data_IF_456665575766
#
_entry.id   IF_456665575766
#
_cell.length_a   1.000
_cell.length_b   1.000
_cell.length_c   1.000
_cell.angle_alpha   90.00
_cell.angle_beta   90.00
_cell.angle_gamma   90.00
#
_symmetry.space_group_name_H-M   'P 1'
#
loop_
_entity.id
_entity.type
_entity.pdbx_description
1 polymer ?
#
# COMPACT_ATOMS: atom_id res chain seq x y z
N UNK A 1 -6.63 21.77 27.19
CA UNK A 1 -7.65 21.10 27.32
C UNK A 1 -7.50 19.91 26.58
N UNK A 2 -7.70 18.46 27.48
CA UNK A 2 -7.43 17.00 26.47
C UNK A 2 -9.05 16.60 26.57
N UNK A 3 -9.77 16.03 25.26
CA UNK A 3 -10.83 16.06 25.44
C UNK A 3 -10.42 14.60 24.63
N UNK A 4 -11.41 13.13 25.62
CA UNK A 4 -10.81 11.49 25.50
C UNK A 4 -12.57 11.31 24.68
N UNK A 5 -12.42 10.91 23.44
CA UNK A 5 -13.54 10.11 23.16
C UNK A 5 -13.07 8.80 22.73
N UNK A 6 -14.15 7.78 23.19
CA UNK A 6 -14.30 6.30 23.40
C UNK A 6 -14.33 5.99 22.47
N UNK A 7 -14.25 4.55 22.27
CA UNK A 7 -14.51 3.60 20.95
C UNK A 7 -15.90 3.72 19.77
N UNK A 8 -16.86 4.71 20.23
CA UNK A 8 -17.86 4.81 19.83
C UNK A 8 -17.97 6.22 19.23
N UNK A 9 -17.37 6.81 20.17
CA UNK A 9 -17.28 8.23 19.27
C UNK A 9 -16.45 8.78 18.47
N UNK A 10 -15.11 7.73 18.61
CA UNK A 10 -14.12 7.59 17.68
C UNK A 10 -14.68 6.85 16.02
N UNK A 11 -14.94 6.10 16.29
CA UNK A 11 -15.98 5.44 15.05
C UNK A 11 -16.88 6.46 13.91
N UNK A 12 -17.88 7.41 14.93
CA UNK A 12 -18.49 8.23 14.39
C UNK A 12 -17.69 9.28 14.18
N UNK A 13 -16.51 9.52 14.43
CA UNK A 13 -15.87 10.67 13.78
C UNK A 13 -15.05 10.02 12.09
N UNK A 14 -14.64 9.14 12.36
CA UNK A 14 -13.81 8.25 11.77
C UNK A 14 -14.60 8.21 10.18
N UNK A 15 -16.16 7.67 10.55
CA UNK A 15 -17.46 7.88 9.62
C UNK A 15 -17.51 8.81 9.03
N UNK A 16 -17.81 9.78 9.54
CA UNK A 16 -17.70 10.86 9.23
C UNK A 16 -16.32 11.83 8.28
N UNK A 17 -15.26 11.71 8.64
CA UNK A 17 -13.85 11.80 8.09
C UNK A 17 -14.04 10.52 6.71
N UNK A 18 -14.55 10.06 6.80
CA UNK A 18 -14.92 8.62 5.75
C UNK A 18 -15.71 9.28 4.40
N UNK A 19 -17.09 10.36 4.96
CA UNK A 19 -18.09 10.55 3.92
C UNK A 19 -17.44 12.26 3.67
N UNK A 20 -16.92 13.06 4.12
CA UNK A 20 -16.44 14.01 3.58
C UNK A 20 -15.30 13.79 2.85
N UNK A 21 -14.27 12.77 3.06
CA UNK A 21 -13.04 12.30 2.01
C UNK A 21 -13.92 11.81 0.41
N UNK A 22 -14.97 11.28 0.99
CA UNK A 22 -15.72 10.53 -0.52
C UNK A 22 -16.59 11.68 -1.11
N UNK A 23 -16.49 12.65 -0.82
CA UNK A 23 -17.40 13.72 -1.14
C UNK A 23 -16.34 14.59 -2.38
N UNK A 24 -14.85 14.91 -1.36
CA UNK A 24 -13.88 15.98 -1.59
C UNK A 24 -13.33 15.42 -3.00
N UNK A 25 -12.96 13.47 -3.16
CA UNK A 25 -12.97 12.77 -4.30
C UNK A 25 -13.66 12.86 -5.46
N UNK A 26 -14.64 12.73 -5.22
CA UNK A 26 -15.93 12.76 -5.68
C UNK A 26 -16.02 14.26 -6.97
N UNK A 27 -15.40 15.23 -6.07
CA UNK A 27 -15.61 17.08 -6.53
C UNK A 27 -14.17 17.66 -7.23
N UNK A 28 -13.07 16.58 -6.42
CA UNK A 28 -11.81 17.06 -7.02
C UNK A 28 -11.21 16.15 -7.41
N UNK A 29 -10.82 16.51 -8.76
CA UNK A 29 -10.69 16.41 -9.64
C UNK A 29 -9.08 15.43 -9.99
N UNK A 30 -8.16 16.68 -9.78
CA UNK A 30 -6.78 16.37 -9.29
C UNK A 30 -6.39 14.73 -7.76
N UNK A 31 -7.79 14.41 -6.80
CA UNK A 31 -7.40 13.74 -5.89
C UNK A 31 -7.81 12.29 -6.51
N UNK A 32 -8.58 12.37 -7.57
CA UNK A 32 -9.22 11.50 -8.22
C UNK A 32 -7.85 11.06 -9.44
N UNK A 33 -7.73 12.31 -10.05
CA UNK A 33 -6.68 11.45 -10.72
C UNK A 33 -4.71 11.17 -10.27
N UNK A 34 -5.04 11.03 -8.94
CA UNK A 34 -3.96 10.54 -8.35
C UNK A 34 -4.19 9.59 -7.19
N UNK A 35 -5.67 8.72 -7.55
CA UNK A 35 -6.08 7.77 -6.66
C UNK A 35 -5.93 8.38 -4.96
N UNK A 36 -6.09 9.43 -4.81
CA UNK A 36 -5.71 9.59 -3.26
C UNK A 36 -7.11 8.92 -2.68
N UNK A 37 -6.90 7.94 -1.59
CA UNK A 37 -7.83 7.07 -0.60
C UNK A 37 -8.91 8.32 0.00
N UNK A 38 -10.23 8.11 -0.10
CA UNK A 38 -11.05 8.67 0.45
C UNK A 38 -10.68 8.97 2.04
N UNK A 39 -10.58 8.14 2.94
CA UNK A 39 -9.85 8.41 4.05
C UNK A 39 -9.02 9.09 4.36
N UNK A 40 -7.84 9.31 3.43
CA UNK A 40 -6.60 10.07 3.39
C UNK A 40 -7.32 11.69 3.33
N UNK A 41 -7.83 11.76 2.06
CA UNK A 41 -8.56 13.05 1.83
C UNK A 41 -9.42 13.96 2.82
N UNK A 42 -10.54 13.13 3.27
CA UNK A 42 -11.36 13.46 4.83
C UNK A 42 -9.92 13.44 5.72
N UNK A 43 -9.10 12.63 5.96
CA UNK A 43 -8.22 12.65 7.25
C UNK A 43 -7.69 13.22 7.41
N UNK A 44 -6.71 14.22 6.24
CA UNK A 44 -5.78 15.40 6.63
C UNK A 44 -6.90 16.68 6.41
N UNK A 45 -8.21 16.45 5.83
CA UNK A 45 -8.84 18.20 6.58
C UNK A 45 -9.28 17.70 8.06
N UNK A 46 -9.46 16.93 8.70
CA UNK A 46 -9.56 16.48 9.97
C UNK A 46 -8.41 17.04 10.87
N UNK A 47 -7.40 16.44 10.78
CA UNK A 47 -5.92 16.86 10.72
C UNK A 47 -5.50 18.21 10.91
N UNK A 48 -6.00 19.15 10.06
CA UNK A 48 -5.45 20.51 9.78
C UNK A 48 -6.38 20.61 10.72
N UNK A 49 -7.88 20.83 10.57
CA UNK A 49 -8.87 21.26 11.68
C UNK A 49 -8.74 21.34 12.89
N UNK A 50 -8.26 19.57 13.59
CA UNK A 50 -7.59 19.64 14.69
C UNK A 50 -6.59 20.48 15.28
N UNK A 51 -5.30 20.85 14.15
CA UNK A 51 -4.50 21.16 14.22
C UNK A 51 -4.72 22.90 14.72
N UNK A 52 -5.65 23.60 13.64
CA UNK A 52 -5.55 25.23 14.25
C UNK A 52 -6.35 25.01 15.10
N UNK A 53 -7.81 24.06 15.62
CA UNK A 53 -8.11 24.32 16.91
C UNK A 53 -7.28 24.30 17.94
N UNK A 54 -5.88 23.09 17.80
CA UNK A 54 -4.92 22.93 19.15
C UNK A 54 -4.21 24.58 18.91
N UNK A 55 -3.81 25.06 18.07
CA UNK A 55 -2.91 26.43 18.00
C UNK A 55 -3.87 27.50 18.51
N UNK A 56 -4.67 27.91 17.94
CA UNK A 56 -5.23 28.82 18.11
C UNK A 56 -6.51 28.94 20.04
N UNK A 57 -6.91 27.92 20.04
CA UNK A 57 -7.52 27.86 21.65
C UNK A 57 -6.90 26.34 22.08
N UNK A 58 -5.60 25.86 21.97
CA UNK A 58 -4.70 24.88 23.32
C UNK A 58 -5.42 23.50 23.18
N UNK A 59 -6.82 22.79 22.36
CA UNK A 59 -7.69 22.02 22.64
C UNK A 59 -7.23 20.93 21.96
N UNK A 60 -6.78 19.33 22.37
CA UNK A 60 -6.44 18.52 22.03
C UNK A 60 -7.67 17.35 21.82
N UNK A 61 -7.61 16.72 21.37
CA UNK A 61 -8.14 15.24 20.82
C UNK A 61 -7.75 14.01 20.98
N UNK A 62 -7.88 13.19 21.79
CA UNK A 62 -7.57 11.70 21.99
C UNK A 62 -8.41 11.06 21.71
N UNK A 63 -8.42 9.95 20.69
CA UNK A 63 -9.42 8.88 19.92
C UNK A 63 -8.80 7.53 20.40
N UNK A 64 -9.28 7.00 21.05
CA UNK A 64 -8.96 5.43 21.90
C UNK A 64 -8.77 4.74 20.60
N UNK A 65 -7.39 3.64 20.44
CA UNK A 65 -6.90 3.15 19.69
C UNK A 65 -7.95 1.52 19.10
N UNK A 66 -8.27 0.88 20.35
CA UNK A 66 -8.59 -0.20 20.04
C UNK A 66 -9.28 -0.62 18.95
N UNK A 67 -10.00 -0.13 18.56
CA UNK A 67 -10.81 0.03 16.81
C UNK A 67 -9.93 -0.05 15.78
N UNK A 68 -8.98 1.24 16.08
CA UNK A 68 -8.10 1.49 15.17
C UNK A 68 -7.44 0.03 14.68
N UNK A 69 -6.98 -0.32 15.47
CA UNK A 69 -5.56 -1.51 15.87
C UNK A 69 -6.56 -3.00 15.43
N UNK A 70 -7.67 -3.12 15.72
CA UNK A 70 -8.27 -4.15 15.46
C UNK A 70 -8.52 -4.42 13.90
N UNK A 71 -9.17 -3.10 13.14
CA UNK A 71 -9.25 -3.02 11.75
C UNK A 71 -7.80 -3.23 11.15
N UNK A 72 -6.68 -2.61 11.55
CA UNK A 72 -5.53 -2.77 11.30
C UNK A 72 -5.34 -4.12 10.91
N UNK A 73 -5.39 -4.72 11.59
CA UNK A 73 -4.92 -6.35 12.08
C UNK A 73 -6.13 -6.93 10.79
N UNK A 74 -7.46 -6.97 10.88
CA UNK A 74 -8.53 -7.61 9.71
C UNK A 74 -7.45 -6.97 8.39
N UNK A 75 -6.96 -5.57 8.24
CA UNK A 75 -6.49 -5.35 6.93
C UNK A 75 -5.55 -6.28 6.40
N UNK A 76 -5.04 -6.49 7.12
CA UNK A 76 -3.17 -7.41 7.06
C UNK A 76 -3.49 -8.85 7.13
N UNK A 77 -4.78 -9.31 7.79
CA UNK A 77 -5.07 -10.53 7.64
C UNK A 77 -6.05 -10.51 6.04
N UNK A 78 -6.73 -9.47 5.23
CA UNK A 78 -7.06 -9.74 4.40
C UNK A 78 -6.16 -9.72 3.10
N UNK A 79 -4.88 -9.17 3.26
CA UNK A 79 -3.87 -9.38 2.33
C UNK A 79 -3.16 -10.67 2.37
N UNK A 80 -3.36 -11.42 3.78
CA UNK A 80 -2.70 -12.42 4.10
C UNK A 80 -3.38 -13.40 3.18
N UNK A 81 -4.73 -13.29 3.43
CA UNK A 81 -5.95 -14.07 2.72
C UNK A 81 -6.23 -14.32 1.08
N UNK A 82 -5.36 -13.10 0.63
CA UNK A 82 -5.60 -13.27 -0.82
C UNK A 82 -4.46 -13.48 -1.45
N UNK A 83 -3.26 -14.13 -0.46
CA UNK A 83 -1.85 -14.29 -1.13
C UNK A 83 -2.23 -15.86 -1.91
N UNK A 84 -2.66 -16.10 -2.78
CA UNK A 84 -3.29 -17.71 -3.20
C UNK A 84 -1.72 -17.98 -3.99
N UNK A 85 -0.90 -18.93 -3.35
CA UNK A 85 0.14 -19.74 -4.41
C UNK A 85 0.10 -20.70 -5.57
N UNK A 86 -1.41 -20.54 -5.80
CA UNK A 86 -1.67 -21.54 -7.37
C UNK A 86 -1.97 -20.39 -8.43
N UNK A 87 -2.06 -19.14 -7.74
CA UNK A 87 -1.87 -18.02 -9.24
C UNK A 87 -0.17 -18.23 -9.46
N UNK A 88 0.78 -18.22 -8.33
CA UNK A 88 2.08 -18.30 -8.89
C UNK A 88 2.74 -18.98 -10.34
N UNK A 89 1.95 -20.08 -10.16
CA UNK A 89 1.76 -21.52 -11.68
C UNK A 89 1.40 -20.34 -12.66
N UNK A 90 0.17 -20.17 -12.52
CA UNK A 90 -0.11 -19.17 -13.71
C UNK A 90 0.61 -18.04 -14.21
N UNK A 91 1.24 -17.17 -13.44
CA UNK A 91 2.03 -15.66 -13.78
C UNK A 91 3.53 -16.53 -14.29
N UNK A 92 3.91 -18.15 -14.47
CA UNK A 92 4.80 -18.34 -14.51
C UNK A 92 6.37 -18.12 -14.31
N UNK A 93 7.43 -17.98 -15.09
CA UNK A 93 8.96 -17.37 -14.54
C UNK A 93 8.72 -15.75 -14.57
N UNK A 94 7.94 -15.10 -16.04
CA UNK A 94 8.26 -13.61 -15.68
C UNK A 94 7.75 -13.13 -14.25
N UNK A 95 6.63 -13.67 -13.98
CA UNK A 95 6.21 -13.22 -12.30
C UNK A 95 7.42 -13.58 -11.41
N UNK A 96 8.01 -14.92 -11.54
CA UNK A 96 8.93 -14.69 -10.54
C UNK A 96 10.15 -13.80 -10.75
N UNK A 97 9.89 -13.75 -11.88
CA UNK A 97 11.40 -12.80 -12.21
C UNK A 97 10.73 -11.22 -11.71
N UNK A 98 10.19 -10.93 -11.75
CA UNK A 98 9.65 -9.99 -11.74
C UNK A 98 9.58 -9.54 -9.87
N UNK A 99 8.99 -10.19 -9.54
CA UNK A 99 8.61 -10.26 -7.63
C UNK A 99 10.34 -9.79 -6.84
N UNK A 100 11.26 -10.71 -7.22
CA UNK A 100 12.36 -10.77 -7.38
C UNK A 100 12.99 -9.46 -8.06
N UNK A 101 12.49 -8.68 -8.97
CA UNK A 101 13.10 -6.98 -9.09
C UNK A 101 12.48 -6.37 -7.86
N UNK A 102 11.30 -6.66 -7.74
CA UNK A 102 10.48 -5.73 -6.87
C UNK A 102 10.85 -5.96 -5.43
N UNK A 103 11.47 -7.49 -4.83
CA UNK A 103 11.89 -7.54 -3.41
C UNK A 103 13.43 -6.91 -3.94
N UNK A 104 14.41 -6.59 -4.37
CA UNK A 104 15.67 -6.23 -5.07
C UNK A 104 15.75 -4.64 -4.79
N UNK A 105 14.33 -4.01 -5.28
CA UNK A 105 13.98 -2.66 -5.05
C UNK A 105 13.87 -2.26 -3.61
N UNK A 106 12.82 -3.16 -3.05
CA UNK A 106 12.46 -2.80 -1.62
C UNK A 106 14.14 -2.63 -0.92
N UNK A 107 14.95 -3.49 -1.08
CA UNK A 107 16.11 -3.20 -0.04
C UNK A 107 17.21 -1.88 -0.96
N UNK A 108 16.88 -1.67 -2.08
CA UNK A 108 17.64 -1.00 -2.61
C UNK A 108 16.87 0.47 -1.88
N UNK A 109 15.71 0.69 -2.13
CA UNK A 109 14.95 2.02 -1.40
C UNK A 109 15.39 1.88 -0.07
N UNK A 110 15.39 1.27 0.87
CA UNK A 110 15.29 0.89 2.41
C UNK A 110 16.99 1.63 2.66
N UNK A 111 18.00 1.05 1.68
CA UNK A 111 19.32 1.28 1.97
C UNK A 111 19.39 2.90 1.37
N UNK A 112 18.89 3.57 -0.02
CA UNK A 112 18.82 4.60 0.24
C UNK A 112 18.29 5.95 1.36
N UNK A 113 17.01 5.15 1.38
CA UNK A 113 16.49 5.81 2.57
C UNK A 113 17.38 5.58 3.82
N UNK A 114 17.71 4.80 4.08
CA UNK A 114 18.26 4.98 5.73
C UNK A 114 19.57 5.79 5.67
N UNK A 115 20.33 5.70 3.99
CA UNK A 115 21.85 6.37 4.42
C UNK A 115 21.30 7.92 3.85
N UNK A 116 20.77 8.01 3.51
CA UNK A 116 19.87 9.71 3.51
C UNK A 116 19.62 10.03 4.14
N UNK A 117 18.78 9.66 5.59
CA UNK A 117 18.30 10.05 6.37
C UNK A 117 19.49 9.87 7.83
N UNK A 118 20.60 9.47 7.43
CA UNK A 118 21.80 9.42 8.34
C UNK A 118 22.78 10.47 7.88
N UNK A 119 22.89 10.72 6.69
CA UNK A 119 23.42 12.00 5.70
C UNK A 119 23.23 13.18 6.32
N UNK A 120 21.77 13.18 6.63
CA UNK A 120 21.47 14.52 6.70
C UNK A 120 21.07 14.67 8.87
N UNK A 121 21.75 13.61 9.40
CA UNK A 121 21.74 13.74 10.72
C UNK A 121 20.18 13.03 11.36
N UNK A 122 19.28 12.48 10.61
CA UNK A 122 18.11 11.91 11.07
C UNK A 122 18.50 10.68 11.25
N UNK A 123 17.06 10.08 12.40
CA UNK A 123 17.10 8.80 12.57
C UNK A 123 17.30 8.12 11.92
N UNK A 124 18.02 6.86 11.28
CA UNK A 124 18.14 5.91 10.26
C UNK A 124 16.77 4.99 10.09
N UNK A 125 15.68 5.31 11.48
CA UNK A 125 14.36 4.91 11.29
C UNK A 125 13.44 5.88 10.33
N UNK A 126 13.42 6.96 10.16
CA UNK A 126 13.19 8.17 9.30
C UNK A 126 13.47 7.45 7.44
N UNK A 127 14.60 7.25 7.75
CA UNK A 127 14.85 6.97 6.37
C UNK A 127 13.67 5.31 5.83
N UNK A 128 13.59 4.49 6.94
CA UNK A 128 12.72 2.99 6.45
C UNK A 128 11.14 3.62 6.25
N UNK A 129 10.92 4.79 6.85
CA UNK A 129 9.28 5.72 6.96
C UNK A 129 9.58 5.83 5.43
N UNK A 130 10.47 6.70 5.34
CA UNK A 130 10.80 7.47 3.86
C UNK A 130 11.02 7.31 2.73
N UNK A 131 11.08 5.31 2.96
CA UNK A 131 11.58 4.71 2.18
C UNK A 131 10.44 3.54 1.83
N UNK A 132 10.79 2.25 2.19
CA UNK A 132 9.78 1.07 1.61
C UNK A 132 8.20 0.65 2.62
N UNK A 133 8.38 1.14 3.63
CA UNK A 133 7.41 1.28 4.35
C UNK A 133 6.29 1.86 4.10
N UNK A 134 6.66 3.44 2.96
CA UNK A 134 5.08 4.41 2.77
C UNK A 134 5.24 4.16 1.01
N UNK A 135 6.58 4.33 0.80
CA UNK A 135 6.66 4.49 -0.55
C UNK A 135 6.39 2.98 -1.40
N UNK A 136 6.35 2.01 -1.00
CA UNK A 136 6.21 0.45 -1.39
C UNK A 136 4.72 -0.02 -1.00
N UNK A 137 4.75 0.23 0.23
CA UNK A 137 3.81 -0.27 1.72
C UNK A 137 2.68 0.61 1.32
N UNK A 138 2.66 1.89 1.08
CA UNK A 138 1.41 2.63 1.28
C UNK A 138 1.45 3.58 2.47
N UNK A 139 -0.01 4.01 2.65
CA UNK A 139 -0.52 4.63 4.07
C UNK A 139 -0.96 3.67 4.54
N UNK A 140 -1.46 1.70 4.14
CA UNK A 140 -1.59 0.77 5.06
C UNK A 140 -0.89 0.64 6.04
N UNK A 141 1.01 0.57 5.38
CA UNK A 141 1.94 -0.04 6.24
C UNK A 141 2.59 0.87 6.95
N UNK A 142 2.29 2.49 6.47
CA UNK A 142 2.69 3.01 6.93
C UNK A 142 1.89 3.76 8.46
N UNK A 143 0.50 3.11 8.57
CA UNK A 143 0.02 3.32 9.50
C UNK A 143 0.07 1.91 10.71
N UNK A 144 0.58 1.41 10.35
CA UNK A 144 0.58 0.15 11.11
C UNK A 144 2.52 0.68 11.93
N UNK A 145 3.06 0.64 11.19
CA UNK A 145 4.88 0.46 11.89
C UNK A 145 4.80 2.03 12.08
N UNK A 146 4.21 2.96 12.06
CA UNK A 146 4.26 4.66 12.60
C UNK A 146 4.23 4.30 14.06
N UNK A 147 3.08 4.12 14.40
CA UNK A 147 2.92 4.34 15.51
C UNK A 147 3.72 2.69 16.75
N UNK A 148 3.92 1.97 15.91
CA UNK A 148 4.92 0.70 16.41
C UNK A 148 6.59 1.56 16.48
N UNK A 149 7.14 2.08 15.99
CA UNK A 149 7.97 3.10 15.99
C UNK A 149 8.42 4.34 16.95
N UNK A 150 7.05 5.08 17.16
CA UNK A 150 6.39 6.12 18.39
C UNK A 150 6.80 5.16 19.54
N UNK A 151 6.07 3.81 19.62
CA UNK A 151 6.13 3.49 21.03
C UNK A 151 7.26 2.49 21.19
N UNK A 152 7.97 2.03 20.45
CA UNK A 152 8.93 0.58 20.77
C UNK A 152 10.50 2.13 20.66
N UNK A 153 10.50 2.99 19.95
CA UNK A 153 11.87 3.30 19.08
C UNK A 153 11.70 5.15 20.21
N UNK A 154 10.60 5.27 20.18
CA UNK A 154 10.16 7.15 20.93
C UNK A 154 10.47 7.93 19.20
N UNK A 155 10.22 7.09 18.41
CA UNK A 155 10.08 8.19 17.02
C UNK A 155 9.38 9.39 17.12
N UNK A 156 8.84 9.90 17.31
CA UNK A 156 7.65 11.21 17.84
C UNK A 156 7.49 11.19 16.42
N UNK A 157 6.18 11.51 16.12
CA UNK A 157 5.36 11.54 14.61
C UNK A 157 5.75 10.89 13.86
N UNK A 158 6.08 9.61 13.87
CA UNK A 158 6.46 8.94 12.73
C UNK A 158 4.92 8.32 11.97
N UNK A 159 4.18 8.61 12.59
CA UNK A 159 2.79 7.68 11.97
C UNK A 159 2.57 9.39 11.01
N UNK A 160 2.96 10.05 10.97
CA UNK A 160 2.01 11.72 10.45
C UNK A 160 3.16 11.48 9.20
N UNK A 161 4.52 11.46 9.91
CA UNK A 161 5.85 11.40 8.74
C UNK A 161 5.27 10.62 6.94
N UNK A 162 4.65 8.91 7.91
CA UNK A 162 4.27 8.14 7.27
C UNK A 162 3.37 8.61 6.12
N UNK A 163 2.43 8.97 6.73
CA UNK A 163 0.47 9.26 6.06
C UNK A 163 1.55 10.86 4.89
N UNK A 164 2.33 11.50 4.92
CA UNK A 164 2.62 12.11 4.29
C UNK A 164 3.63 11.85 2.84
N UNK A 165 4.11 11.07 3.47
CA UNK A 165 5.65 10.25 2.56
C UNK A 165 4.28 9.49 1.69
N UNK A 166 3.86 8.51 2.28
CA UNK A 166 2.73 7.56 1.01
C UNK A 166 1.88 8.96 0.32
N UNK A 167 1.53 9.67 0.46
CA UNK A 167 0.72 10.36 -0.15
C UNK A 167 1.44 11.36 -1.20
N UNK A 168 2.54 11.70 -0.57
CA UNK A 168 3.99 12.04 -1.70
C UNK A 168 4.23 11.17 -3.11
N UNK A 169 4.40 9.63 -2.48
CA UNK A 169 4.46 8.68 -2.82
C UNK A 169 3.46 8.20 -4.55
N UNK A 170 2.20 8.27 -3.81
CA UNK A 170 1.01 8.20 -4.78
C UNK A 170 1.15 9.29 -6.17
N UNK A 171 1.55 10.59 -5.50
CA UNK A 171 1.16 11.54 -6.71
C UNK A 171 2.54 11.48 -7.31
N UNK A 172 3.78 10.96 -7.01
CA UNK A 172 5.10 11.08 -7.94
C UNK A 172 4.55 9.56 -8.67
N UNK A 173 4.68 8.11 -7.95
CA UNK A 173 3.95 7.08 -8.53
C UNK A 173 3.33 6.88 -9.71
N UNK A 174 1.92 7.84 -9.44
CA UNK A 174 1.28 8.26 -10.97
C UNK A 174 2.03 9.14 -12.01
N UNK A 175 2.87 10.26 -11.30
CA UNK A 175 3.42 11.16 -12.41
C UNK A 175 4.24 10.45 -13.30
N UNK A 176 5.49 9.55 -12.91
CA UNK A 176 6.48 9.34 -12.96
C UNK A 176 6.30 7.74 -14.68
N UNK A 177 5.84 7.34 -13.96
CA UNK A 177 5.58 6.07 -14.83
C UNK A 177 5.28 5.65 -16.30
N UNK A 178 4.05 7.09 -16.49
CA UNK A 178 3.86 7.28 -18.27
C UNK A 178 5.04 7.60 -18.80
N UNK A 179 5.98 8.99 -18.27
CA UNK A 179 7.29 8.97 -19.11
C UNK A 179 8.00 8.35 -19.28
N UNK A 180 8.66 7.47 -17.95
CA UNK A 180 9.73 6.31 -17.55
C UNK A 180 9.00 5.18 -19.44
N UNK A 181 7.77 4.60 -19.26
CA UNK A 181 7.80 3.99 -20.09
C UNK A 181 7.52 4.08 -22.16
N UNK A 182 7.14 5.34 -21.60
CA UNK A 182 6.97 6.34 -23.42
C UNK A 182 8.52 6.55 -23.96
N UNK A 183 9.25 6.74 -23.05
CA UNK A 183 10.63 7.08 -23.02
C UNK A 183 11.08 5.54 -24.04
N UNK A 184 11.26 4.27 -23.32
CA UNK A 184 11.26 2.85 -23.52
C UNK A 184 11.12 3.20 -24.51
N UNK A 185 9.64 3.26 -25.18
CA UNK A 185 8.68 2.81 -26.11
C UNK A 185 9.42 3.39 -27.44
N UNK A 186 9.28 4.69 -27.04
CA UNK A 186 10.08 5.93 -28.59
C UNK A 186 11.58 4.83 -28.83
N UNK A 187 12.29 4.55 -28.11
CA UNK A 187 14.11 4.48 -27.74
C UNK A 187 13.40 2.67 -29.17
N UNK A 188 12.58 2.14 -28.82
CA UNK A 188 12.27 0.71 -29.28
C UNK A 188 11.70 0.99 -30.91
N UNK A 189 11.16 2.21 -31.17
CA UNK A 189 10.42 2.71 -32.39
C UNK A 189 9.54 2.37 -32.72
N UNK A 190 9.01 1.50 -31.56
CA UNK A 190 7.34 1.74 -31.66
C UNK A 190 6.24 2.94 -31.34
N UNK A 191 5.84 2.95 -33.17
CA UNK A 191 4.57 4.08 -33.02
C UNK A 191 3.05 4.18 -32.41
N UNK A 192 2.64 5.05 -32.11
CA UNK A 192 1.25 4.46 -31.59
C UNK A 192 0.29 3.88 -32.01
N UNK A 193 -0.69 3.24 -31.79
CA UNK A 193 -1.54 2.16 -32.60
C UNK A 193 -2.14 3.82 -33.59
N UNK A 194 -2.65 4.00 -34.85
CA UNK A 194 -3.63 4.69 -35.18
C UNK A 194 -4.73 4.51 -35.07
N UNK A 195 -5.68 5.25 -34.06
CA UNK A 195 -7.10 5.09 -33.73
C UNK A 195 -7.45 5.14 -34.66
N UNK A 196 -8.15 4.00 -36.35
CA UNK A 196 -9.21 3.91 -37.31
C UNK A 196 -10.36 4.19 -35.79
N UNK A 197 -10.82 5.01 -36.25
CA UNK A 197 -12.45 5.16 -35.74
C UNK A 197 -13.97 4.08 -36.03
N UNK A 198 -13.43 3.01 -35.52
CA UNK A 198 -14.00 1.85 -35.77
C UNK A 198 -13.68 1.18 -34.62
N UNK A 199 -14.53 0.56 -33.81
CA UNK A 199 -14.79 -0.01 -32.37
C UNK A 199 -14.32 0.36 -30.77
N UNK A 200 -15.46 1.74 -31.04
CA UNK A 200 -16.04 2.31 -29.80
C UNK A 200 -17.11 1.78 -29.31
N UNK A 201 -16.63 -0.29 -29.40
CA UNK A 201 -17.30 -0.93 -28.86
C UNK A 201 -16.59 -1.28 -27.55
N UNK A 202 -17.51 -1.36 -26.62
CA UNK A 202 -17.37 -0.93 -24.92
C UNK A 202 -16.65 -2.44 -24.27
N UNK A 203 -15.60 -2.78 -25.37
CA UNK A 203 -14.85 -4.32 -25.25
C UNK A 203 -13.65 -4.23 -24.16
N UNK A 204 -13.13 -2.71 -24.09
CA UNK A 204 -11.94 -2.81 -22.92
C UNK A 204 -12.22 -3.34 -21.49
N UNK A 205 -13.45 -2.68 -21.13
CA UNK A 205 -13.90 -3.37 -19.82
C UNK A 205 -14.42 -4.97 -19.78
N UNK A 206 -14.89 -5.53 -20.89
CA UNK A 206 -15.44 -6.69 -20.71
C UNK A 206 -14.02 -7.75 -20.74
N UNK A 207 -12.88 -7.58 -20.96
CA UNK A 207 -11.43 -8.10 -20.67
C UNK A 207 -11.46 -8.41 -18.77
N UNK A 208 -11.59 -7.02 -17.80
CA UNK A 208 -11.47 -6.87 -16.78
C UNK A 208 -12.82 -8.07 -16.05
N UNK A 209 -14.05 -7.47 -16.46
CA UNK A 209 -15.25 -7.79 -15.96
C UNK A 209 -16.12 -8.51 -16.93
N UNK A 210 -15.83 -9.90 -17.31
CA UNK A 210 -16.61 -10.96 -18.21
C UNK A 210 -17.55 -11.25 -16.96
N UNK A 211 -18.94 -10.91 -16.88
CA UNK A 211 -20.26 -11.09 -15.77
C UNK A 211 -20.35 -12.47 -15.85
N UNK A 212 -19.21 -13.02 -15.20
CA UNK A 212 -19.18 -14.30 -14.07
C UNK A 212 -20.25 -13.56 -13.42
N UNK A 213 -21.50 -14.31 -13.38
CA UNK A 213 -22.64 -14.49 -12.00
C UNK A 213 -21.85 -14.30 -10.72
N UNK A 214 -21.83 -12.81 -10.63
CA UNK A 214 -20.87 -12.13 -9.34
C UNK A 214 -21.70 -12.93 -8.48
N UNK A 215 -21.61 -13.85 -7.23
CA UNK A 215 -21.41 -14.90 -6.00
C UNK A 215 -22.14 -13.37 -5.13
N UNK A 216 -23.15 -13.23 -5.29
CA UNK A 216 -23.11 -11.91 -4.13
C UNK A 216 -22.71 -12.69 -2.92
N UNK A 217 -22.38 -10.96 -1.86
CA UNK A 217 -22.36 -11.62 -0.38
C UNK A 217 -23.70 -11.64 0.47
N UNK A 218 -23.61 -13.01 0.52
CA UNK A 218 -24.54 -13.41 1.91
C UNK A 218 -24.52 -13.19 3.17
N UNK A 219 -25.20 -13.67 3.99
CA UNK A 219 -24.88 -13.81 5.88
C UNK A 219 -24.12 -14.76 6.13
N UNK A 220 -24.36 -15.80 5.21
CA UNK A 220 -23.68 -16.85 5.82
C UNK A 220 -22.01 -16.60 5.49
N UNK A 221 -21.84 -16.56 3.87
CA UNK A 221 -20.56 -16.04 3.26
C UNK A 221 -19.47 -14.83 4.35
N UNK A 222 -20.70 -13.76 4.93
CA UNK A 222 -19.88 -13.21 5.58
C UNK A 222 -19.58 -13.72 6.95
N UNK A 223 -19.93 -14.81 7.73
CA UNK A 223 -19.80 -15.23 8.57
C UNK A 223 -18.93 -16.17 8.82
N UNK A 224 -18.62 -17.25 7.20
CA UNK A 224 -17.72 -17.64 7.00
C UNK A 224 -16.49 -17.25 6.77
N UNK A 225 -16.34 -15.73 6.06
CA UNK A 225 -15.07 -14.74 6.24
C UNK A 225 -14.46 -14.53 7.25
N UNK A 226 -15.64 -13.62 8.15
CA UNK A 226 -15.29 -13.42 9.60
C UNK A 226 -14.53 -14.49 10.15
N UNK A 227 -15.07 -15.87 10.42
CA UNK A 227 -14.34 -16.94 11.06
C UNK A 227 -12.86 -17.31 10.53
N UNK A 228 -12.89 -17.01 9.01
CA UNK A 228 -11.59 -17.39 8.84
C UNK A 228 -10.29 -15.54 9.38
N UNK A 229 -10.91 -14.65 9.42
CA UNK A 229 -10.59 -13.15 9.80
C UNK A 229 -10.08 -13.89 11.61
N UNK A 230 -11.23 -14.37 12.15
CA UNK A 230 -10.89 -14.91 13.35
C UNK A 230 -9.55 -15.96 13.77
N UNK A 231 -9.79 -16.43 12.97
CA UNK A 231 -8.82 -17.96 13.15
C UNK A 231 -7.41 -17.14 12.83
N UNK A 232 -6.93 -16.28 11.82
CA UNK A 232 -5.89 -15.50 11.55
C UNK A 232 -5.56 -14.85 12.99
N UNK A 233 -6.25 -14.14 13.13
CA UNK A 233 -6.26 -13.14 14.11
C UNK A 233 -6.05 -13.99 15.85
N UNK A 234 -6.60 -15.07 15.92
CA UNK A 234 -6.01 -16.07 16.97
C UNK A 234 -4.54 -16.89 16.52
N UNK A 235 -4.53 -16.70 15.64
CA UNK A 235 -2.75 -17.43 15.50
C UNK A 235 -2.35 -16.05 15.17
N UNK A 236 -1.74 -15.02 14.59
CA UNK A 236 -1.44 -13.94 15.66
C UNK A 236 -1.14 -13.99 16.98
N UNK A 237 -2.69 -13.63 17.81
CA UNK A 237 -2.19 -13.91 19.24
C UNK A 237 -0.87 -14.82 19.66
N UNK A 238 -1.58 -16.07 18.96
CA UNK A 238 -0.33 -17.18 19.88
C UNK A 238 1.19 -17.22 19.30
N UNK A 239 1.11 -16.69 17.89
CA UNK A 239 2.64 -15.96 17.56
C UNK A 239 3.47 -14.84 18.20
N UNK A 240 2.56 -14.10 18.45
CA UNK A 240 3.09 -12.63 18.97
C UNK A 240 3.35 -13.16 20.37
N UNK A 241 3.09 -14.10 20.57
CA UNK A 241 3.65 -14.66 22.19
C UNK A 241 4.75 -15.20 22.11
N UNK A 242 4.92 -15.93 21.32
CA UNK A 242 6.04 -17.18 21.26
C UNK A 242 7.07 -16.19 20.67
N UNK A 243 6.86 -15.06 20.36
CA UNK A 243 7.72 -14.08 19.12
C UNK A 243 8.44 -13.54 20.16
N UNK A 244 7.81 -12.60 21.15
CA UNK A 244 8.42 -11.95 22.13
C UNK A 244 9.48 -12.41 22.99
N UNK A 245 9.28 -14.43 23.06
CA UNK A 245 10.15 -14.64 23.95
C UNK A 245 11.53 -15.65 23.36
N UNK A 246 11.04 -15.84 21.84
CA UNK A 246 12.11 -16.87 21.35
C UNK A 246 12.69 -15.99 20.11
N UNK A 247 12.04 -15.66 19.24
CA UNK A 247 12.07 -14.91 17.65
C UNK A 247 12.60 -13.78 17.87
N UNK A 248 11.70 -12.68 16.81
CA UNK A 248 12.45 -11.55 16.26
C UNK A 248 11.51 -10.56 17.12
N UNK A 249 10.95 -10.42 17.95
CA UNK A 249 9.53 -9.18 17.92
C UNK A 249 9.21 -8.71 16.99
N UNK A 250 8.42 -9.44 16.19
CA UNK A 250 7.28 -8.88 15.19
C UNK A 250 6.62 -8.49 15.40
N UNK A 251 6.03 -7.34 14.82
CA UNK A 251 4.83 -6.65 14.80
C UNK A 251 3.51 -7.48 14.63
N UNK A 252 2.45 -7.39 15.62
CA UNK A 252 1.78 -8.41 15.73
C UNK A 252 0.87 -8.27 13.89
N UNK A 253 0.76 -7.55 13.17
CA UNK A 253 0.09 -7.55 12.38
C UNK A 253 0.33 -7.89 10.79
N UNK A 254 2.00 -8.25 11.37
CA UNK A 254 2.92 -9.06 10.31
C UNK A 254 2.57 -10.70 10.72
N UNK A 255 2.34 -11.02 11.82
CA UNK A 255 1.57 -12.71 11.50
C UNK A 255 0.19 -12.29 11.51
N UNK A 256 -0.41 -11.54 11.48
CA UNK A 256 -1.92 -11.32 10.85
C UNK A 256 -1.30 -12.03 8.89
N UNK A 257 -0.48 -11.04 8.86
CA UNK A 257 -0.57 -11.76 7.55
C UNK A 257 0.25 -12.85 6.64
N UNK A 258 0.96 -13.47 7.60
CA UNK A 258 1.84 -14.84 7.57
C UNK A 258 0.82 -15.51 7.71
N UNK A 259 -0.23 -15.55 8.92
CA UNK A 259 -1.33 -16.73 9.13
C UNK A 259 -2.09 -16.63 8.35
N UNK A 260 -2.38 -15.61 7.29
CA UNK A 260 -3.39 -15.57 6.48
C UNK A 260 -2.94 -16.29 5.58
N UNK A 261 -1.65 -16.03 4.98
CA UNK A 261 -1.31 -16.89 4.07
C UNK A 261 -1.29 -18.71 3.92
N UNK A 262 -0.84 -18.58 5.43
CA UNK A 262 -0.69 -19.85 5.77
C UNK A 262 -2.12 -20.65 5.59
N UNK A 263 -3.20 -20.14 6.23
CA UNK A 263 -4.46 -20.32 6.36
C UNK A 263 -5.10 -20.52 4.96
N UNK A 264 -5.16 -19.64 3.90
CA UNK A 264 -5.45 -19.52 3.10
C UNK A 264 -5.09 -20.69 2.18
N UNK A 265 -3.29 -21.33 2.24
CA UNK A 265 -2.97 -22.44 1.15
C UNK A 265 -2.62 -23.76 1.69
N UNK A 266 -3.22 -23.88 2.96
CA UNK A 266 -3.48 -24.80 3.97
C UNK A 266 -4.99 -25.32 2.88
N UNK A 267 -6.14 -24.43 3.33
CA UNK A 267 -7.27 -24.81 2.92
C UNK A 267 -7.16 -24.49 1.46
N UNK A 268 -6.92 -24.32 0.69
CA UNK A 268 -7.09 -24.09 -0.67
C UNK A 268 -6.36 -25.61 -1.23
N UNK A 269 -4.96 -26.03 -0.59
CA UNK A 269 -4.38 -26.66 -1.25
C UNK A 269 -4.94 -28.42 -0.81
N UNK A 270 -4.57 -28.58 0.43
CA UNK A 270 -5.20 -29.68 1.26
C UNK A 270 -6.44 -30.38 1.65
N UNK A 271 -7.62 -28.85 1.92
CA UNK A 271 -9.30 -29.42 1.56
C UNK A 271 -10.32 -29.02 0.25
N UNK A 272 -8.66 -28.30 -0.29
CA UNK A 272 -9.57 -27.65 -1.29
C UNK A 272 -11.13 -26.85 -1.46
N UNK A 273 -11.02 -25.80 -0.47
CA UNK A 273 -11.88 -24.93 -0.26
C UNK A 273 -11.90 -24.02 -1.39
N UNK A 274 -12.83 -23.66 -1.41
CA UNK A 274 -12.59 -22.21 -2.64
C UNK A 274 -13.03 -21.10 -1.72
N UNK A 275 -12.43 -19.95 -1.55
CA UNK A 275 -12.56 -19.37 -0.40
C UNK A 275 -13.08 -18.21 -1.26
N UNK A 276 -14.27 -17.02 -0.86
CA UNK A 276 -14.77 -16.25 -1.34
C UNK A 276 -14.19 -14.97 -1.31
N UNK A 277 -13.18 -14.59 -2.52
CA UNK A 277 -11.69 -13.54 -2.32
C UNK A 277 -12.76 -12.39 -2.60
N UNK A 278 -14.11 -12.10 -2.55
CA UNK A 278 -14.53 -10.95 -3.00
C UNK A 278 -14.99 -10.38 -1.65
N UNK A 279 -15.59 -11.54 -0.61
CA UNK A 279 -15.64 -11.11 0.66
C UNK A 279 -14.58 -10.59 1.33
N UNK A 280 -13.62 -11.07 1.79
CA UNK A 280 -12.52 -10.95 2.02
C UNK A 280 -11.54 -9.44 1.38
N UNK A 281 -12.12 -9.26 0.15
CA UNK A 281 -11.52 -7.76 -0.89
C UNK A 281 -12.48 -6.79 0.23
N UNK A 282 -13.82 -6.79 0.37
CA UNK A 282 -14.84 -6.17 0.97
C UNK A 282 -14.62 -5.97 2.11
N UNK A 283 -13.90 -6.92 3.30
CA UNK A 283 -13.80 -6.55 4.49
C UNK A 283 -12.54 -6.00 5.09
N UNK A 284 -11.74 -6.48 3.85
CA UNK A 284 -9.94 -5.81 3.85
C UNK A 284 -10.10 -4.50 3.72
N UNK A 285 -11.05 -4.00 2.33
CA UNK A 285 -10.69 -2.26 2.19
C UNK A 285 -11.67 -1.50 3.17
N UNK A 286 -13.13 -2.07 3.31
CA UNK A 286 -13.82 -1.54 4.69
C UNK A 286 -13.01 -1.19 6.32
N UNK A 287 -12.19 -2.12 6.22
CA UNK A 287 -11.11 -2.08 7.12
C UNK A 287 -9.72 -1.28 6.88
N UNK A 288 -9.33 -1.32 5.95
CA UNK A 288 -8.22 -0.53 5.93
C UNK A 288 -9.19 0.91 5.61
N UNK A 289 -10.32 1.44 5.23
CA UNK A 289 -10.36 2.47 5.02
C UNK A 289 -10.57 3.11 6.46
N UNK A 290 -11.30 2.51 7.68
CA UNK A 290 -11.65 3.08 8.63
C UNK A 290 -10.56 2.85 9.83
N UNK A 291 -9.54 2.10 9.85
CA UNK A 291 -8.20 2.29 10.08
C UNK A 291 -7.11 3.23 9.64
N UNK A 292 -7.57 3.92 8.62
CA UNK A 292 -6.75 4.93 7.94
C UNK A 292 -7.34 6.25 8.57
N UNK A 293 -8.86 6.20 8.40
CA UNK A 293 -9.41 7.30 8.79
C UNK A 293 -9.32 7.72 10.65
N UNK A 294 -9.10 6.94 11.12
CA UNK A 294 -8.79 6.50 12.59
C UNK A 294 -7.19 7.00 13.14
N UNK A 295 -5.97 6.77 12.07
CA UNK A 295 -5.18 7.14 12.04
C UNK A 295 -4.96 8.70 11.93
N UNK A 296 -5.23 9.27 10.88
CA UNK A 296 -5.50 10.48 10.69
C UNK A 296 -5.67 11.45 11.49
N UNK A 297 -7.28 10.94 12.22
CA UNK A 297 -7.31 11.68 13.45
C UNK A 297 -6.66 11.83 14.84
N UNK A 298 -5.93 10.87 14.93
CA UNK A 298 -5.06 10.88 16.08
C UNK A 298 -3.63 11.57 15.33
N UNK A 299 -3.06 11.94 14.21
CA UNK A 299 -2.04 12.97 13.19
C UNK A 299 -1.86 14.11 14.10
N UNK A 300 -0.63 14.33 14.54
CA UNK A 300 -0.50 15.46 15.45
C UNK A 300 0.27 16.00 14.80
N UNK A 301 -0.29 16.84 13.52
CA UNK A 301 1.04 17.71 12.57
C UNK A 301 1.73 18.75 13.21
N UNK A 302 1.70 19.08 14.20
CA UNK A 302 2.54 19.83 14.86
C UNK A 302 4.23 19.65 15.57
N UNK A 303 3.92 17.95 15.52
CA UNK A 303 5.13 16.98 15.48
C UNK A 303 5.98 16.95 14.47
N UNK A 304 5.27 17.11 13.07
CA UNK A 304 6.34 17.40 12.00
C UNK A 304 6.94 18.82 11.41
N UNK A 305 7.23 19.47 12.42
CA UNK A 305 7.70 20.92 12.37
C UNK A 305 8.81 20.58 12.39
N UNK A 306 9.80 21.19 11.27
CA UNK A 306 11.59 20.76 11.24
C UNK A 306 11.96 19.69 10.29
N UNK A 307 10.96 18.56 9.96
CA UNK A 307 11.40 17.01 9.47
C UNK A 307 11.17 17.68 7.45
N UNK A 308 10.18 18.67 7.47
CA UNK A 308 9.87 18.54 6.10
C UNK A 308 10.80 18.88 4.82
N UNK A 309 12.01 19.96 5.45
CA UNK A 309 13.00 19.81 4.15
C UNK A 309 13.95 18.51 3.60
N UNK A 310 14.33 18.13 5.05
CA UNK A 310 15.06 17.00 5.00
C UNK A 310 14.56 15.82 4.50
N UNK A 311 12.83 15.90 4.70
CA UNK A 311 12.09 14.69 4.08
C UNK A 311 11.98 14.66 2.48
N UNK A 312 11.77 15.63 2.10
CA UNK A 312 11.27 16.07 0.50
C UNK A 312 12.60 15.58 -0.01
N UNK A 313 14.00 16.01 0.62
CA UNK A 313 14.62 15.79 -0.23
C UNK A 313 14.99 14.34 -0.20
N UNK A 314 15.15 13.58 0.33
CA UNK A 314 14.94 11.96 0.99
C UNK A 314 13.61 11.45 -0.01
N UNK A 315 12.90 11.94 -0.19
CA UNK A 315 11.71 11.25 -1.27
C UNK A 315 12.14 11.86 -2.78
N UNK A 316 12.39 12.93 -2.51
CA UNK A 316 12.73 13.38 -4.11
C UNK A 316 13.80 12.18 -4.80
N UNK A 317 15.17 12.11 -4.08
CA UNK A 317 16.05 11.13 -4.75
C UNK A 317 15.21 9.31 -4.80
N UNK A 318 14.44 9.28 -3.88
CA UNK A 318 13.55 7.81 -4.02
C UNK A 318 12.84 8.10 -4.80
N UNK A 319 12.61 9.34 -5.39
CA UNK A 319 11.63 9.35 -6.94
C UNK A 319 12.67 9.23 -7.89
N UNK A 320 13.79 9.57 -8.16
CA UNK A 320 14.82 9.54 -8.86
C UNK A 320 15.61 8.06 -9.04
N UNK A 321 15.81 7.69 -7.66
CA UNK A 321 16.19 5.52 -7.89
C UNK A 321 14.96 5.25 -8.61
N UNK A 322 13.46 5.32 -8.41
CA UNK A 322 12.78 4.67 -8.81
C UNK A 322 12.69 4.55 -10.12
N UNK A 323 13.04 5.86 -10.67
CA UNK A 323 12.75 6.25 -12.45
C UNK A 323 14.15 5.32 -13.07
N UNK A 324 15.64 5.54 -11.95
CA UNK A 324 16.89 5.05 -12.59
C UNK A 324 16.16 3.18 -12.38
N UNK A 325 15.77 2.68 -11.46
CA UNK A 325 15.54 1.40 -11.50
C UNK A 325 14.63 0.71 -12.29
N UNK A 326 13.44 1.55 -12.55
CA UNK A 326 12.66 1.01 -13.83
C UNK A 326 12.78 1.17 -15.26
N UNK A 327 13.85 1.55 -15.51
CA UNK A 327 14.92 2.28 -16.90
C UNK A 327 15.40 0.79 -16.81
N UNK A 328 16.36 1.40 -16.13
CA UNK A 328 17.64 0.02 -15.92
C UNK A 328 18.15 -1.32 -15.69
N UNK A 329 17.05 -1.58 -14.39
CA UNK A 329 17.08 -2.92 -13.99
C UNK A 329 15.82 -3.87 -14.31
N UNK A 330 14.24 -2.85 -13.96
CA UNK A 330 13.08 -3.67 -14.07
C UNK A 330 13.06 -3.98 -15.96
N UNK A 331 13.04 -2.80 -16.37
CA UNK A 331 12.95 -3.13 -18.29
C UNK A 331 14.06 -3.85 -18.44
N UNK A 332 15.01 -3.97 -17.95
CA UNK A 332 16.22 -4.80 -18.72
C UNK A 332 16.13 -6.31 -18.33
N UNK A 333 15.44 -6.81 -17.13
CA UNK A 333 15.37 -7.82 -16.57
C UNK A 333 13.54 -8.77 -16.66
N UNK A 334 13.12 -8.16 -17.67
CA UNK A 334 12.05 -8.57 -18.05
C UNK A 334 11.74 -8.22 -19.60
N UNK A 335 13.09 -8.30 -19.73
CA UNK A 335 13.04 -8.72 -21.53
C UNK A 335 13.64 -7.79 -22.73
N UNK A 336 13.46 -6.30 -22.15
CA UNK A 336 13.41 -5.35 -23.07
C UNK A 336 12.35 -4.93 -24.15
N UNK A 337 11.38 -5.35 -24.41
CA UNK A 337 10.34 -5.73 -25.05
C UNK A 337 9.15 -4.56 -24.54
N UNK A 338 7.85 -4.48 -25.09
CA UNK A 338 7.04 -3.41 -25.25
C UNK A 338 6.50 -3.86 -24.14
N UNK A 339 6.26 -5.39 -23.48
CA UNK A 339 5.83 -5.53 -22.09
C UNK A 339 6.70 -4.88 -20.51
N UNK A 340 7.96 -5.53 -21.18
CA UNK A 340 8.91 -4.75 -19.97
C UNK A 340 8.56 -3.23 -19.88
N UNK A 341 8.45 -2.95 -20.83
CA UNK A 341 8.58 -1.03 -20.70
C UNK A 341 7.24 -1.02 -20.36
N UNK A 342 6.04 -1.44 -20.06
CA UNK A 342 4.09 -1.33 -19.02
C UNK A 342 5.06 -1.99 -17.82
N UNK A 343 5.14 -3.03 -17.78
CA UNK A 343 5.87 -3.48 -16.09
C UNK A 343 6.25 -2.39 -15.55
N UNK A 344 7.50 -1.65 -16.39
CA UNK A 344 8.02 -0.78 -15.78
C UNK A 344 7.45 0.47 -15.53
N UNK A 345 6.25 0.67 -15.82
CA UNK A 345 5.28 2.21 -15.71
C UNK A 345 4.51 1.46 -14.62
N UNK A 346 4.31 0.35 -14.74
CA UNK A 346 3.49 -0.50 -13.45
C UNK A 346 4.34 -0.27 -12.45
N UNK A 347 5.62 -0.83 -12.05
CA UNK A 347 6.83 -0.85 -11.11
C UNK A 347 6.51 0.92 -10.46
N UNK A 348 6.73 1.95 -11.32
CA UNK A 348 6.77 2.94 -10.99
C UNK A 348 5.44 3.17 -10.01
N UNK A 349 4.21 2.97 -10.23
CA UNK A 349 3.23 3.38 -9.67
C UNK A 349 3.08 2.96 -8.38
N UNK A 350 2.94 1.52 -8.47
CA UNK A 350 3.09 0.73 -6.83
C UNK A 350 4.63 0.52 -6.00
N UNK A 351 5.73 1.01 -6.83
CA UNK A 351 6.95 1.06 -5.65
C UNK A 351 6.77 2.38 -5.37
N UNK A 352 6.30 3.23 -5.79
CA UNK A 352 6.29 4.78 -4.80
C UNK A 352 4.56 4.87 -4.39
N UNK A 353 3.90 3.98 -4.89
CA UNK A 353 1.99 4.39 -4.50
C UNK A 353 1.27 3.41 -3.64
N UNK A 354 1.00 2.70 -4.83
CA UNK A 354 -0.29 1.81 -4.30
C UNK A 354 -0.44 0.87 -6.22
N UNK A 355 -0.92 -0.34 -6.22
CA UNK A 355 -1.77 -1.17 -7.29
C UNK A 355 -2.66 -0.33 -7.91
N UNK A 356 -3.07 0.58 -7.92
CA UNK A 356 -4.18 0.99 -8.33
C UNK A 356 -3.42 2.33 -9.47
N UNK A 357 -2.90 2.89 -8.62
CA UNK A 357 -1.51 3.56 -9.32
C UNK A 357 -0.84 3.27 -10.46
N UNK A 358 -0.43 1.80 -10.14
CA UNK A 358 0.61 0.99 -11.31
C UNK A 358 -0.38 0.70 -12.51
N UNK A 359 -2.06 -0.19 -12.00
CA UNK A 359 -2.91 0.20 -13.14
C UNK A 359 -3.26 1.24 -14.03
N UNK A 360 -3.54 2.34 -13.34
CA UNK A 360 -3.49 3.53 -14.11
C UNK A 360 -2.43 3.79 -15.39
N UNK A 361 -1.32 3.85 -14.60
CA UNK A 361 0.09 4.10 -15.17
C UNK A 361 -0.10 3.14 -16.78
N UNK A 362 -0.20 2.24 -16.35
CA UNK A 362 -0.14 0.95 -17.37
C UNK A 362 -1.61 1.07 -18.59
N UNK A 363 -2.39 1.20 -18.36
CA UNK A 363 -3.67 2.15 -19.00
C UNK A 363 -3.44 3.41 -19.99
N UNK A 364 -2.74 4.23 -19.12
CA UNK A 364 -2.30 5.27 -19.86
C UNK A 364 -1.58 5.07 -21.14
N UNK A 365 -0.23 4.32 -21.14
CA UNK A 365 0.30 3.12 -22.55
C UNK A 365 -0.74 2.58 -23.25
N UNK A 366 -1.09 1.75 -22.50
CA UNK A 366 -2.15 0.48 -22.98
C UNK A 366 -2.68 0.93 -24.40
N UNK A 367 -3.22 2.60 -23.53
CA UNK A 367 -4.08 2.77 -25.05
C UNK A 367 -3.62 3.60 -25.64
N UNK A 368 -2.52 4.21 -25.54
CA UNK A 368 -1.72 4.92 -26.66
C UNK A 368 -0.75 3.68 -27.72
N UNK A 369 -0.26 2.52 -26.97
CA UNK A 369 0.11 1.55 -27.76
C UNK A 369 0.00 0.44 -27.73
N UNK A 370 -1.03 0.18 -27.85
CA UNK A 370 -1.46 -1.32 -27.41
C UNK A 370 -1.77 -2.28 -26.18
N UNK A 371 -2.19 -3.22 -26.34
CA UNK A 371 -2.64 -4.01 -25.11
C UNK A 371 -1.48 -4.93 -24.64
N UNK A 372 -1.04 -5.01 -23.58
CA UNK A 372 0.20 -5.84 -22.73
C UNK A 372 -0.40 -6.64 -21.38
N UNK A 373 -1.23 -8.18 -22.22
CA UNK A 373 -1.58 -8.53 -21.28
C UNK A 373 -0.53 -9.11 -20.34
N UNK A 374 0.99 -9.26 -20.27
CA UNK A 374 1.86 -10.10 -19.91
C UNK A 374 2.07 -8.81 -18.27
N UNK A 375 1.59 -7.79 -19.06
CA UNK A 375 2.15 -6.49 -17.74
C UNK A 375 0.70 -6.44 -16.80
N UNK A 376 -0.72 -6.61 -17.40
CA UNK A 376 -1.70 -6.57 -16.45
C UNK A 376 -2.35 -7.83 -16.21
N UNK A 377 -1.19 -8.82 -16.19
CA UNK A 377 -1.72 -9.98 -15.63
C UNK A 377 -0.55 -9.66 -14.38
N UNK A 378 0.77 -9.91 -14.88
CA UNK A 378 1.92 -9.77 -13.57
C UNK A 378 1.99 -8.48 -12.47
N UNK A 379 1.80 -7.31 -13.15
CA UNK A 379 1.61 -6.57 -11.84
C UNK A 379 0.76 -6.48 -10.51
N UNK A 380 -0.95 -6.30 -10.89
CA UNK A 380 -1.87 -6.87 -9.94
C UNK A 380 -0.96 -7.66 -8.99
N UNK A 381 -0.82 -8.51 -9.87
CA UNK A 381 -0.33 -9.87 -8.66
C UNK A 381 0.80 -9.96 -7.82
N UNK A 382 1.68 -9.17 -8.33
CA UNK A 382 2.91 -8.75 -6.98
C UNK A 382 2.28 -7.85 -6.41
N UNK A 383 2.17 -6.55 -7.22
CA UNK A 383 1.47 -5.71 -6.26
C UNK A 383 0.13 -5.66 -5.20
N UNK A 384 -0.75 -6.52 -5.32
CA UNK A 384 -1.67 -6.55 -4.37
C UNK A 384 -1.51 -7.75 -2.89
N UNK A 385 -0.19 -8.75 -3.52
CA UNK A 385 -0.12 -9.35 -1.64
C UNK A 385 1.46 -9.85 -2.03
N UNK A 386 2.01 -9.93 -3.01
CA UNK A 386 3.51 -10.17 -2.85
C UNK A 386 4.46 -9.40 -2.45
N UNK A 387 4.56 -7.87 -2.52
CA UNK A 387 4.99 -6.96 -2.50
C UNK A 387 4.93 -6.81 -0.81
N UNK A 388 3.56 -6.84 -0.22
CA UNK A 388 3.44 -6.44 1.06
C UNK A 388 4.25 -7.57 2.15
N UNK A 389 4.12 -8.78 1.69
CA UNK A 389 4.75 -10.01 2.57
C UNK A 389 6.15 -10.01 2.50
N UNK A 390 6.77 -9.43 1.17
CA UNK A 390 8.37 -9.18 0.88
C UNK A 390 8.52 -8.23 1.69
N UNK A 391 8.18 -6.83 1.60
CA UNK A 391 8.25 -5.59 2.31
C UNK A 391 8.65 -5.76 3.70
N UNK A 392 7.42 -6.65 4.26
CA UNK A 392 7.04 -6.92 5.91
C UNK A 392 8.87 -7.89 5.98
N UNK A 393 9.08 -8.85 5.75
CA UNK A 393 10.02 -9.52 6.11
C UNK A 393 11.42 -8.63 5.47
N UNK A 394 11.27 -8.01 4.70
CA UNK A 394 12.74 -7.31 4.28
C UNK A 394 12.80 -6.21 5.57
N UNK A 395 11.37 -5.06 5.43
CA UNK A 395 11.80 -4.55 6.68
C UNK A 395 12.01 -4.96 8.47
N UNK A 396 11.45 -6.10 8.79
CA UNK A 396 11.78 -6.84 9.84
C UNK A 396 13.52 -7.13 9.98
N UNK A 397 13.94 -7.54 8.60
CA UNK A 397 15.61 -7.80 8.99
C UNK A 397 16.26 -5.73 8.68
N UNK A 398 15.93 -5.28 8.25
CA UNK A 398 16.15 -3.57 8.68
C UNK A 398 16.40 -3.48 9.51
N UNK A 399 15.18 -3.15 10.72
CA UNK A 399 14.16 -2.48 11.80
C UNK A 399 15.12 -3.33 12.99
N UNK A 400 15.30 -4.73 12.86
CA UNK A 400 16.09 -5.36 13.83
C UNK A 400 17.94 -5.16 13.72
N UNK A 401 18.55 -4.73 11.98
CA UNK A 401 20.10 -4.60 12.18
C UNK A 401 20.51 -2.91 12.71
N UNK A 402 19.12 -2.36 12.45
CA UNK A 402 19.19 -1.18 13.19
C UNK A 402 19.35 -0.24 14.35
N UNK A 403 18.74 -1.64 15.51
CA UNK A 403 17.84 -1.09 16.83
C UNK A 403 18.38 -2.69 17.54
N UNK A 404 19.16 -3.75 16.97
CA UNK A 404 20.37 -4.67 17.62
C UNK A 404 21.48 -4.12 18.30
#
# INVERSE_FOLDING_TARGET
MEWEFNSYYTLIAATLVLLVGKFLVKKIKLLRDFNIPEPVAGGLIAAIILFVLHQLYGVSFKFEKPLQDAFMLIFFTSIGLSADFSRLKAGGLPLVIFTAVVGAFIIVQNFVGVGLATALGLDPLIGLITGSITLTGGHGTAGAWGPDFEAKYGLVGATGLGMASATFGLVFGGLIGGPVARRLINKMGRKPVENTKQDQDDNADDVFEQAKRTRLITAESAVETLAMFAACLAFAEIMDGFDKEYLFDLPKFVWCLFGGVVIRNILTAAFKVNMFDRAIDVFGNASLSLFLAMALLNLKLWELTGLAGPVTVILAVQTVVMVLYATFVTYVFMGRDYDAAVLAAGHCGFGLGATPTAVANMQSITHTFGPSHKAFLIVPMVGAFFVDLINAAILTGFVNFFKG
#
